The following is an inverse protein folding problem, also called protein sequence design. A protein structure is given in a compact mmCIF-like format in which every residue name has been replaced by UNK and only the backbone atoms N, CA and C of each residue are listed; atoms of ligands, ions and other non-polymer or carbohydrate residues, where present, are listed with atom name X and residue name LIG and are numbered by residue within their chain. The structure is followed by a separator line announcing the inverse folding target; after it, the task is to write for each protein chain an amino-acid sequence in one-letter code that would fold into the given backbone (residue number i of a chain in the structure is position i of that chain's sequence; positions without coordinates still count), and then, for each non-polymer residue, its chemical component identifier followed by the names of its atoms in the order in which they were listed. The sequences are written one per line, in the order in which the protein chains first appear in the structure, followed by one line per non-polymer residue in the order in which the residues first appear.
data_IF_305692255487
#
_entry.id   IF_305692255487
#
_cell.length_a   1.000
_cell.length_b   1.000
_cell.length_c   1.000
_cell.angle_alpha   90.00
_cell.angle_beta   90.00
_cell.angle_gamma   90.00
#
_symmetry.space_group_name_H-M   'P 1'
#
loop_
_entity.id
_entity.type
_entity.pdbx_description
1 polymer ?
#
# COMPACT_ATOMS: atom_id res chain seq x y z
N UNK A 1 -5.42 -2.80 -9.89
CA UNK A 1 -4.49 -3.65 -9.66
C UNK A 1 -4.07 -4.89 -8.33
N UNK A 2 -3.88 -5.83 -8.64
CA UNK A 2 -3.57 -6.23 -7.92
C UNK A 2 -2.57 -7.09 -7.16
N UNK A 3 -1.78 -6.85 -6.40
CA UNK A 3 -0.31 -7.50 -6.09
C UNK A 3 -0.31 -8.38 -4.60
N UNK A 4 -0.36 -9.67 -4.83
CA UNK A 4 0.00 -10.69 -4.29
C UNK A 4 1.12 -11.84 -4.41
N UNK A 5 2.55 -10.95 -4.69
CA UNK A 5 3.49 -12.08 -5.17
C UNK A 5 4.79 -11.51 -4.84
N UNK A 6 4.96 -10.41 -3.69
CA UNK A 6 5.72 -9.97 -2.87
C UNK A 6 6.22 -10.51 -1.74
N UNK A 7 7.49 -10.13 -1.63
CA UNK A 7 8.40 -10.53 -0.28
C UNK A 7 7.73 -9.34 1.07
N UNK A 8 6.86 -9.90 1.87
CA UNK A 8 6.44 -9.32 2.96
C UNK A 8 5.59 -9.98 3.92
N UNK A 9 5.97 -9.56 5.07
CA UNK A 9 5.88 -11.12 5.98
C UNK A 9 4.45 -10.36 7.13
N UNK A 10 4.46 -8.71 6.22
CA UNK A 10 3.88 -8.08 7.44
C UNK A 10 2.32 -7.30 6.44
N UNK A 11 2.45 -7.96 5.35
CA UNK A 11 1.02 -7.55 4.01
C UNK A 11 0.43 -8.69 3.40
N UNK A 12 -0.67 -8.76 3.76
CA UNK A 12 -1.11 -9.87 3.37
C UNK A 12 -1.58 -10.23 1.49
N UNK A 13 -1.81 -8.90 1.37
CA UNK A 13 -2.37 -8.44 0.08
C UNK A 13 -2.34 -6.70 -0.38
N UNK A 14 -2.38 -6.59 -1.69
CA UNK A 14 -2.42 -5.15 -1.55
C UNK A 14 -2.80 -4.93 -2.97
N UNK A 15 -3.94 -3.69 -3.21
CA UNK A 15 -4.89 -3.65 -4.46
C UNK A 15 -4.90 -2.12 -4.46
N UNK A 16 -4.38 -1.25 -5.96
CA UNK A 16 -4.37 -0.52 -6.06
C UNK A 16 -5.84 -0.12 -7.34
N UNK A 17 -6.62 1.07 -7.34
CA UNK A 17 -7.83 0.48 -8.39
C UNK A 17 -7.64 2.82 -8.20
N UNK A 18 -7.49 3.06 -9.71
CA UNK A 18 -8.20 4.92 -8.95
C UNK A 18 -6.39 5.33 -8.54
N UNK A 19 -7.34 6.47 -7.73
CA UNK A 19 -6.26 6.81 -6.60
C UNK A 19 -6.16 6.33 -5.25
N UNK A 20 -6.58 5.13 -5.29
CA UNK A 20 -6.72 4.53 -3.70
C UNK A 20 -6.15 3.29 -3.60
N UNK A 21 -5.30 3.06 -2.92
CA UNK A 21 -4.11 1.72 -2.61
C UNK A 21 -5.13 0.80 -0.88
N UNK A 22 -5.40 -0.05 -1.45
CA UNK A 22 -6.05 -0.92 -0.48
C UNK A 22 -5.03 -2.36 0.33
N UNK A 23 -4.61 -1.77 1.47
CA UNK A 23 -3.51 -3.28 2.16
C UNK A 23 -3.94 -3.59 2.85
N UNK A 24 -4.16 -4.94 3.33
CA UNK A 24 -4.51 -6.11 4.20
C UNK A 24 -2.89 -6.35 4.45
N UNK A 25 -2.83 -6.20 6.16
CA UNK A 25 -2.20 -6.65 6.72
C UNK A 25 -2.32 -8.02 7.39
N UNK A 26 -0.78 -8.70 7.73
CA UNK A 26 -1.20 -10.38 8.18
C UNK A 26 -1.31 -10.27 9.60
N UNK A 27 -1.18 -9.14 10.16
CA UNK A 27 -1.49 -9.19 11.95
C UNK A 27 -3.22 -8.94 11.75
N UNK A 28 -3.61 -8.45 10.62
CA UNK A 28 -5.03 -8.21 11.02
C UNK A 28 -6.06 -8.33 9.90
N UNK A 29 -7.15 -8.71 9.95
CA UNK A 29 -7.71 -9.15 8.54
C UNK A 29 -8.57 -7.42 7.98
N UNK A 30 -8.04 -6.47 8.67
CA UNK A 30 -8.55 -5.05 8.51
C UNK A 30 -7.96 -5.00 7.63
N UNK A 31 -8.91 -4.25 6.28
CA UNK A 31 -8.53 -3.44 4.94
C UNK A 31 -8.30 -2.23 5.03
N UNK A 32 -7.12 -1.47 5.37
CA UNK A 32 -6.64 -0.01 4.89
C UNK A 32 -6.59 0.48 3.36
N UNK A 33 -7.68 1.61 3.90
CA UNK A 33 -7.65 2.61 2.14
C UNK A 33 -6.94 3.80 2.65
N UNK A 34 -6.10 3.76 1.02
CA UNK A 34 -5.13 5.09 1.25
C UNK A 34 -5.45 5.79 0.14
N UNK A 35 -5.42 7.26 -0.10
CA UNK A 35 -5.31 7.95 -1.13
C UNK A 35 -3.83 7.85 -1.69
N UNK A 36 -3.70 7.82 -2.98
CA UNK A 36 -2.45 8.02 -3.29
C UNK A 36 -2.17 9.63 -3.92
N UNK A 37 -1.02 10.12 -3.59
CA UNK A 37 -1.23 11.74 -3.85
C UNK A 37 -0.07 11.76 -4.92
N UNK A 38 0.71 10.49 -4.51
CA UNK A 38 2.37 10.46 -5.96
C UNK A 38 1.52 9.79 -7.08
N UNK A 39 2.07 10.86 -7.98
CA UNK A 39 1.81 10.06 -9.42
C UNK A 39 2.31 8.90 -9.99
N UNK A 40 3.27 8.79 -9.04
CA UNK A 40 3.95 7.81 -9.67
C UNK A 40 4.52 6.72 -8.57
N UNK A 41 3.53 6.63 -7.51
CA UNK A 41 3.51 5.63 -6.99
C UNK A 41 3.29 4.47 -6.97
N UNK A 42 2.63 4.26 -7.99
CA UNK A 42 2.31 3.03 -8.55
C UNK A 42 3.45 2.28 -8.67
N UNK A 43 4.15 2.99 -9.63
CA UNK A 43 5.15 2.53 -10.64
C UNK A 43 6.35 2.17 -9.37
N UNK A 44 6.47 3.19 -8.35
CA UNK A 44 7.45 3.13 -7.73
C UNK A 44 7.59 1.52 -6.88
N UNK A 45 5.48 1.60 -6.52
CA UNK A 45 5.39 0.08 -5.69
C UNK A 45 6.12 -1.19 -6.47
N UNK A 46 5.76 -0.73 -7.64
CA UNK A 46 6.06 -2.27 -8.77
C UNK A 46 7.22 -2.51 -8.53
N UNK A 47 8.27 -1.48 -8.83
CA UNK A 47 10.01 -1.28 -8.78
C UNK A 47 10.04 -2.18 -7.51
N UNK A 48 9.64 -1.70 -6.23
CA UNK A 48 9.90 -2.07 -5.23
C UNK A 48 9.92 -4.02 -4.89
N UNK A 49 8.24 -4.16 -5.45
CA UNK A 49 8.14 -5.54 -5.46
C UNK A 49 8.98 -6.25 -6.59
N UNK A 50 9.49 -5.56 -7.36
CA UNK A 50 10.55 -6.02 -8.56
C UNK A 50 11.84 -6.19 -8.14
N UNK A 51 12.01 -5.69 -7.48
CA UNK A 51 13.57 -4.91 -6.69
C UNK A 51 13.44 -6.13 -5.29
N UNK A 52 12.30 -6.92 -5.06
CA UNK A 52 12.40 -7.65 -3.85
C UNK A 52 12.32 -6.89 -2.77
N UNK A 53 12.17 -5.33 -2.59
CA UNK A 53 12.17 -4.81 -1.45
C UNK A 53 11.39 -5.10 -0.61
N UNK A 54 11.43 -4.25 0.83
CA UNK A 54 10.77 -4.83 1.81
C UNK A 54 9.32 -3.43 1.31
N UNK A 55 7.78 -4.36 1.12
CA UNK A 55 6.81 -3.80 0.77
C UNK A 55 6.48 -2.66 2.02
N UNK A 56 6.62 -3.40 2.97
CA UNK A 56 6.29 -3.15 4.79
C UNK A 56 6.96 -1.85 4.78
N UNK A 57 8.05 -1.89 4.85
CA UNK A 57 8.69 -0.14 4.81
C UNK A 57 8.72 0.53 3.63
N UNK A 58 8.46 -0.08 2.46
CA UNK A 58 7.97 1.11 1.45
C UNK A 58 6.38 2.03 1.61
N UNK A 59 5.79 1.21 2.53
CA UNK A 59 4.06 1.73 3.09
C UNK A 59 4.98 2.33 4.02
N UNK A 60 5.59 2.41 4.93
CA UNK A 60 5.97 2.92 5.84
C UNK A 60 6.31 4.31 5.57
N UNK A 61 7.18 4.27 4.80
CA UNK A 61 7.75 5.77 4.28
C UNK A 61 6.79 6.29 3.31
N UNK A 62 5.81 5.59 2.70
CA UNK A 62 5.06 6.33 2.08
C UNK A 62 4.07 7.28 2.49
N UNK A 63 3.57 6.19 3.69
CA UNK A 63 2.85 7.31 4.91
C UNK A 63 3.32 8.21 5.63
N UNK A 64 4.84 8.35 6.04
CA UNK A 64 5.26 9.15 6.78
C UNK A 64 5.93 10.25 5.73
N UNK A 65 5.66 10.23 4.42
CA UNK A 65 6.06 11.15 3.44
C UNK A 65 4.75 11.68 3.02
N UNK A 66 3.94 10.97 3.06
CA UNK A 66 2.85 11.72 3.03
C UNK A 66 2.03 11.69 1.18
N UNK A 67 2.92 10.03 0.67
CA UNK A 67 2.78 9.87 -0.53
C UNK A 67 1.36 9.43 -0.76
N UNK A 68 0.99 8.47 -0.11
CA UNK A 68 -0.19 8.03 0.49
C UNK A 68 -0.96 8.38 1.91
N UNK A 69 -2.16 8.46 2.04
CA UNK A 69 -2.39 9.18 2.99
C UNK A 69 -4.15 8.55 3.16
N UNK A 70 -4.45 7.62 4.83
CA UNK A 70 -5.03 7.15 4.96
C UNK A 70 -6.66 7.29 5.15
N UNK A 71 -7.24 7.04 4.12
CA UNK A 71 -8.55 7.54 3.97
C UNK A 71 -9.52 7.23 5.49
N UNK A 72 -9.76 8.07 6.23
CA UNK A 72 -10.49 7.91 7.48
C UNK A 72 -12.28 7.99 7.43
N UNK A 73 -12.39 6.42 7.10
CA UNK A 73 -14.10 6.43 7.15
C UNK A 73 -14.71 6.66 8.63
N UNK A 74 -15.66 7.99 8.09
CA UNK A 74 -15.85 8.38 9.29
C UNK A 74 -17.66 7.96 9.07
N UNK A 75 -18.32 6.99 8.65
CA UNK A 75 -19.28 7.17 8.51
C UNK A 75 -19.72 6.24 9.75
N UNK A 76 -20.49 7.26 10.78
CA UNK A 76 -20.73 6.81 11.66
C UNK A 76 -21.35 6.75 12.10
#
# INVERSE_FOLDING_TARGET
MYFNNFESSAISSLTTKDNIVSIVFNSSDKEYNYTINDTNWVELLTNCIKNKESVGKFINKSVKEQNIVELVNNSK
#
